data_IF_609147174614
#
_entry.id   IF_609147174614
#
_cell.length_a   1.000
_cell.length_b   1.000
_cell.length_c   1.000
_cell.angle_alpha   90.00
_cell.angle_beta   90.00
_cell.angle_gamma   90.00
#
_symmetry.space_group_name_H-M   'P 1'
#
loop_
_entity.id
_entity.type
_entity.pdbx_description
1 polymer ?
#
# COMPACT_ATOMS: atom_id res chain seq x y z
N UNK A 1 24.34 6.85 17.75
CA UNK A 1 24.64 5.85 16.16
C UNK A 1 23.31 5.45 16.03
N UNK A 2 22.92 5.71 14.55
CA UNK A 2 21.73 5.24 14.08
C UNK A 2 22.29 3.86 13.97
N UNK A 3 21.91 2.63 14.07
CA UNK A 3 21.46 1.58 13.70
C UNK A 3 21.34 1.49 12.39
N UNK A 4 22.45 0.99 11.00
CA UNK A 4 21.76 1.10 9.45
C UNK A 4 20.51 -0.18 9.61
N UNK A 5 19.19 0.12 9.60
CA UNK A 5 18.09 -0.94 9.30
C UNK A 5 18.76 -1.83 8.25
N UNK A 6 18.56 -3.15 8.43
CA UNK A 6 18.41 -4.18 7.72
C UNK A 6 17.33 -4.38 7.09
N UNK A 7 17.49 -3.96 5.46
CA UNK A 7 16.38 -3.78 4.45
C UNK A 7 16.44 -5.14 4.13
N UNK A 8 17.12 -6.51 4.76
CA UNK A 8 16.45 -7.78 4.42
C UNK A 8 15.39 -8.48 5.73
N UNK A 9 15.17 -7.79 6.54
CA UNK A 9 14.41 -8.32 8.18
C UNK A 9 13.02 -8.61 7.10
N UNK A 10 12.85 -9.58 7.67
CA UNK A 10 10.83 -9.88 7.06
C UNK A 10 10.16 -8.55 7.31
N UNK A 11 10.08 -7.77 8.51
CA UNK A 11 9.88 -6.77 8.51
C UNK A 11 9.71 -5.70 7.73
N UNK A 12 10.39 -5.36 6.48
CA UNK A 12 10.58 -4.80 5.89
C UNK A 12 10.35 -5.17 3.97
N UNK A 13 9.88 -4.24 3.99
CA UNK A 13 9.37 -4.39 1.84
C UNK A 13 10.10 -3.12 1.20
N UNK A 14 10.64 -3.37 -0.13
CA UNK A 14 11.11 -2.53 -0.93
C UNK A 14 9.62 -1.63 -1.31
N UNK A 15 9.70 -0.60 -1.35
CA UNK A 15 8.46 0.32 -2.16
C UNK A 15 8.25 -0.10 -3.49
N UNK A 16 9.25 -0.36 -4.35
CA UNK A 16 9.29 -1.10 -5.40
C UNK A 16 8.34 -2.21 -5.55
N UNK A 17 8.82 -3.39 -4.86
CA UNK A 17 8.33 -4.48 -4.92
C UNK A 17 6.95 -4.98 -4.20
N UNK A 18 6.39 -4.04 -2.98
CA UNK A 18 5.45 -3.90 -2.58
C UNK A 18 4.30 -2.79 -3.64
N UNK A 19 4.46 -1.80 -4.53
CA UNK A 19 3.81 -1.62 -5.70
C UNK A 19 3.97 -2.13 -6.74
N UNK A 20 4.99 -2.82 -7.32
CA UNK A 20 4.97 -3.67 -8.22
C UNK A 20 3.64 -5.50 -7.75
N UNK A 21 3.93 -5.29 -6.17
CA UNK A 21 2.95 -6.43 -5.82
C UNK A 21 1.49 -6.03 -5.86
N UNK A 22 0.82 -4.85 -5.19
CA UNK A 22 -0.18 -4.25 -5.38
C UNK A 22 -0.71 -4.31 -6.31
N UNK A 23 -0.14 -3.64 -7.41
CA UNK A 23 -0.63 -3.17 -8.76
C UNK A 23 -1.13 -5.15 -9.54
N UNK A 24 -0.23 -5.72 -9.29
CA UNK A 24 -0.31 -7.07 -9.71
C UNK A 24 -1.89 -8.03 -9.36
N UNK A 25 -1.62 -7.24 -8.28
CA UNK A 25 -3.04 -7.57 -7.41
C UNK A 25 -4.29 -6.69 -8.13
N UNK A 26 -4.53 -5.59 -8.28
CA UNK A 26 -5.32 -4.69 -8.56
C UNK A 26 -4.62 -4.18 -9.26
N UNK A 27 -4.94 -4.69 -10.35
CA UNK A 27 -4.57 -4.22 -12.47
C UNK A 27 -5.45 -2.65 -12.50
N UNK A 28 -6.59 -2.92 -11.82
CA UNK A 28 -7.71 -2.00 -12.23
C UNK A 28 -7.29 -0.63 -11.52
N UNK A 29 -6.51 -0.51 -10.74
CA UNK A 29 -5.97 0.57 -9.83
C UNK A 29 -4.75 1.31 -10.80
N UNK A 30 -4.97 2.20 -10.82
CA UNK A 30 -3.79 2.53 -11.44
C UNK A 30 -2.03 3.00 -10.54
N UNK A 31 -1.10 2.99 -10.40
CA UNK A 31 0.08 2.53 -9.93
C UNK A 31 0.37 3.70 -9.08
N UNK A 32 -0.11 5.22 -9.86
CA UNK A 32 -0.05 5.87 -9.06
C UNK A 32 -0.69 6.67 -7.62
N UNK A 33 -2.16 5.83 -8.11
CA UNK A 33 -3.08 5.73 -6.98
C UNK A 33 -2.57 4.87 -5.83
N UNK A 34 -2.36 3.57 -6.03
CA UNK A 34 -1.27 2.66 -5.33
C UNK A 34 -0.59 3.37 -4.67
N UNK A 35 0.71 4.15 -5.07
CA UNK A 35 2.19 4.56 -4.51
C UNK A 35 1.55 5.67 -3.63
N UNK A 36 0.47 6.39 -3.34
CA UNK A 36 0.04 7.32 -2.44
C UNK A 36 -0.62 6.63 -1.60
N UNK A 37 -1.31 5.37 -1.55
CA UNK A 37 -1.72 4.78 -0.51
C UNK A 37 -0.69 3.95 0.17
N UNK A 38 0.33 3.47 -0.62
CA UNK A 38 1.44 3.25 0.39
C UNK A 38 2.23 4.57 1.52
N UNK A 39 2.16 5.54 0.97
CA UNK A 39 2.85 6.44 1.40
C UNK A 39 1.84 6.89 2.57
N UNK A 40 0.99 7.05 2.40
CA UNK A 40 -0.10 7.88 3.31
C UNK A 40 -0.06 6.79 4.44
N UNK A 41 0.00 5.38 4.56
CA UNK A 41 -0.01 4.20 5.25
C UNK A 41 1.48 4.44 5.85
N UNK A 42 2.09 4.55 4.92
CA UNK A 42 3.71 4.68 5.85
C UNK A 42 3.70 5.93 6.71
N UNK A 43 3.40 6.70 6.68
CA UNK A 43 3.59 8.10 7.22
C UNK A 43 2.85 7.83 8.85
N UNK A 44 1.28 6.94 8.55
CA UNK A 44 1.06 6.96 9.51
C UNK A 44 1.52 6.23 10.63
N UNK A 45 1.89 5.32 10.16
CA UNK A 45 2.63 4.00 10.69
C UNK A 45 4.36 4.71 11.73
N UNK A 46 4.88 5.49 10.62
CA UNK A 46 6.45 6.06 10.76
C UNK A 46 6.17 7.26 11.53
N UNK A 47 5.03 7.66 11.20
CA UNK A 47 5.27 9.16 11.24
C UNK A 47 5.92 10.28 10.33
N UNK A 48 6.19 9.76 9.48
CA UNK A 48 6.81 10.73 7.73
C UNK A 48 8.25 10.50 8.01
N UNK A 49 8.60 9.04 8.39
CA UNK A 49 9.97 8.83 7.97
C UNK A 49 10.18 7.54 7.43
N UNK A 50 9.91 8.32 5.91
CA UNK A 50 10.26 7.40 4.47
C UNK A 50 11.37 6.38 4.33
N UNK A 51 11.98 6.40 5.41
CA UNK A 51 13.59 5.38 4.90
C UNK A 51 13.18 4.18 4.90
N UNK A 52 12.16 3.32 5.51
CA UNK A 52 11.47 2.15 5.54
C UNK A 52 10.01 1.99 5.31
N UNK A 53 9.66 1.45 4.43
CA UNK A 53 8.23 0.61 4.58
C UNK A 53 8.02 -0.65 5.35
N UNK A 54 7.14 -0.66 6.37
CA UNK A 54 6.94 -1.39 6.99
C UNK A 54 5.97 -2.52 6.62
N UNK A 55 5.78 -4.02 6.91
CA UNK A 55 5.55 -4.90 5.99
C UNK A 55 3.85 -4.80 6.73
N UNK A 56 3.65 -4.23 8.15
CA UNK A 56 2.34 -3.64 8.15
C UNK A 56 1.66 -2.13 7.27
N UNK A 57 2.67 -2.04 6.94
CA UNK A 57 2.20 -1.25 5.78
C UNK A 57 1.63 -1.56 4.42
N UNK A 58 1.87 -2.98 3.86
CA UNK A 58 1.40 -3.77 2.99
C UNK A 58 -0.78 -4.00 3.36
N UNK A 59 -0.67 -4.62 4.88
CA UNK A 59 -1.82 -4.45 5.24
C UNK A 59 -2.90 -3.37 5.03
N UNK A 60 -2.51 -2.41 5.54
CA UNK A 60 -3.38 -1.44 5.73
C UNK A 60 -4.00 -1.03 3.94
N UNK A 61 -2.97 -0.79 3.46
CA UNK A 61 -2.89 -0.76 1.73
C UNK A 61 -3.92 -1.57 1.06
N UNK A 62 -3.24 -3.09 1.51
CA UNK A 62 -4.51 -3.79 1.18
C UNK A 62 -5.89 -3.92 1.45
N UNK A 63 -6.20 -3.23 2.38
CA UNK A 63 -7.69 -3.18 3.20
C UNK A 63 -8.51 -1.66 2.34
N UNK A 64 -7.68 -0.57 2.14
CA UNK A 64 -7.92 0.84 1.62
C UNK A 64 -8.28 0.40 -0.01
N UNK A 65 -7.29 -0.60 -0.35
CA UNK A 65 -7.98 -0.73 -2.07
C UNK A 65 -8.48 -1.92 -2.17
N UNK A 66 -9.01 -2.69 -1.26
CA UNK A 66 -10.28 -3.26 -1.51
C UNK A 66 -11.69 -2.98 -1.33
N UNK A 67 -11.45 -2.14 0.03
CA UNK A 67 -12.59 -0.70 0.06
C UNK A 67 -13.22 0.26 -0.88
N UNK A 68 -11.96 0.47 -1.84
CA UNK A 68 -12.01 1.31 -2.92
C UNK A 68 -12.87 0.88 -3.83
N UNK A 69 -11.99 -0.81 -3.96
CA UNK A 69 -12.83 -1.78 -5.19
C UNK A 69 -14.30 -2.17 -5.36
N UNK A 70 -14.29 -2.79 -4.01
CA UNK A 70 -15.68 -2.88 -3.68
C UNK A 70 -16.75 -1.81 -3.50
N UNK A 71 -16.38 -0.67 -3.23
CA UNK A 71 -17.22 0.55 -3.40
C UNK A 71 -17.49 0.97 -5.22
N UNK A 72 -16.82 0.39 -5.37
CA UNK A 72 -16.65 0.82 -7.43
C UNK A 72 -17.30 -0.33 -8.23
N UNK A 73 -17.64 -1.50 -7.39
CA UNK A 73 -18.17 -2.51 -7.69
C UNK A 73 -19.86 -2.25 -7.20
N UNK A 74 -20.04 -1.79 -6.07
CA UNK A 74 -21.09 -1.09 -5.77
C UNK A 74 -22.01 -0.14 -6.37
N UNK A 75 -21.58 0.77 -6.41
CA UNK A 75 -21.78 1.96 -7.55
C UNK A 75 -22.90 1.91 -9.05
N UNK A 76 -22.49 -0.17 -9.00
CA UNK A 76 -22.92 -0.43 -10.68
C UNK A 76 -24.12 -1.16 -10.49
N UNK A 77 -25.39 -1.18 -8.88
CA UNK A 77 -25.93 -2.03 -9.27
C UNK A 77 -27.15 -0.39 -8.55
N UNK A 78 -27.81 -0.30 -9.64
CA UNK A 78 -29.20 1.26 -9.16
C UNK A 78 -29.83 1.54 -10.19
N UNK A 79 -30.01 1.13 -11.32
CA UNK A 79 -30.59 1.51 -12.79
C UNK A 79 -31.05 0.07 -13.55
N UNK A 80 -31.98 -0.60 -12.95
CA UNK A 80 -32.71 -0.97 -14.52
C UNK A 80 -34.14 -1.78 -13.96
#
# INVERSE_FOLDING_TARGET
MVEPIDLTDERYIGFADLLDHLHAQFPTVARDRIARIIEAENDAITGGFLLVVPAEVATGAIEMLELSTARTLDDGEGVA
#
